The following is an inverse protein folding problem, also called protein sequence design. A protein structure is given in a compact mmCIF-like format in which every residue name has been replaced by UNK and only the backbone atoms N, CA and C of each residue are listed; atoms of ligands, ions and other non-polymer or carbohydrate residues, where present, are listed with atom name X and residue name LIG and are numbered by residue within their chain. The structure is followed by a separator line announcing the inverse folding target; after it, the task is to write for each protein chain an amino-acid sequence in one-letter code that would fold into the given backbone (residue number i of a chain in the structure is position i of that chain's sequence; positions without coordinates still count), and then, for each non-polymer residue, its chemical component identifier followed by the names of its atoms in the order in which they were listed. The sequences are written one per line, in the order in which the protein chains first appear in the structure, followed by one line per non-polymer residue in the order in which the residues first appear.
data_IF_325166701273
#
_entry.id   IF_325166701273
#
_cell.length_a   1.000
_cell.length_b   1.000
_cell.length_c   1.000
_cell.angle_alpha   90.00
_cell.angle_beta   90.00
_cell.angle_gamma   90.00
#
_symmetry.space_group_name_H-M   'P 1'
#
loop_
_entity.id
_entity.type
_entity.pdbx_description
1 polymer ?
#
# COMPACT_ATOMS: atom_id res chain seq x y z
N UNK A 1 -16.22 -1.75 -3.65
CA UNK A 1 -15.70 -1.73 -2.18
C UNK A 1 -17.11 -2.27 -1.64
N UNK A 2 -18.15 -2.83 -1.77
CA UNK A 2 -19.20 -3.76 -1.35
C UNK A 2 -18.50 -4.85 -0.59
N UNK A 3 -17.86 -5.40 -0.97
CA UNK A 3 -17.42 -7.06 -0.30
C UNK A 3 -16.47 -6.57 0.96
N UNK A 4 -15.53 -5.19 0.65
CA UNK A 4 -14.42 -5.03 2.01
C UNK A 4 -16.08 -4.27 3.11
N UNK A 5 -17.04 -3.29 2.57
CA UNK A 5 -17.75 -3.44 3.64
C UNK A 5 -18.48 -3.99 4.42
N UNK A 6 -18.81 -4.83 4.01
CA UNK A 6 -19.51 -6.47 4.24
C UNK A 6 -19.15 -7.65 5.40
N UNK A 7 -17.36 -7.41 4.60
CA UNK A 7 -16.57 -8.22 4.89
C UNK A 7 -16.72 -9.26 4.81
N UNK A 8 -17.19 -10.05 3.54
CA UNK A 8 -18.04 -11.03 2.89
C UNK A 8 -16.70 -11.90 2.59
N UNK A 9 -16.42 -12.88 3.38
CA UNK A 9 -14.87 -13.56 2.99
C UNK A 9 -15.39 -14.05 1.96
N UNK A 10 -16.07 -15.02 1.72
CA UNK A 10 -16.74 -16.01 0.40
C UNK A 10 -17.04 -14.89 -1.30
N UNK A 11 -17.23 -13.94 -0.83
CA UNK A 11 -17.12 -12.94 -2.54
C UNK A 11 -15.57 -12.28 -2.39
N UNK A 12 -15.19 -12.41 -1.59
CA UNK A 12 -12.85 -12.39 -1.53
C UNK A 12 -12.40 -13.21 -2.44
N UNK A 13 -12.87 -14.62 -1.74
CA UNK A 13 -12.22 -15.54 -2.29
C UNK A 13 -12.98 -15.57 -3.65
N UNK A 14 -14.17 -15.62 -3.89
CA UNK A 14 -14.21 -15.54 -5.37
C UNK A 14 -13.76 -15.20 -6.69
N UNK A 15 -13.36 -13.63 -5.68
CA UNK A 15 -12.23 -12.60 -6.38
C UNK A 15 -11.22 -12.67 -6.88
N UNK A 16 -10.35 -13.86 -6.16
CA UNK A 16 -9.36 -14.33 -6.21
C UNK A 16 -8.62 -15.29 -7.15
N UNK A 17 -8.09 -15.22 -8.11
CA UNK A 17 -7.40 -16.31 -9.08
C UNK A 17 -7.37 -17.70 -8.03
N UNK A 18 -7.15 -18.52 -8.73
CA UNK A 18 -6.97 -19.53 -8.34
C UNK A 18 -5.32 -20.22 -7.70
N UNK A 19 -4.57 -19.75 -8.73
CA UNK A 19 -3.05 -19.06 -7.82
C UNK A 19 -2.78 -17.80 -7.60
N UNK A 20 -3.44 -17.61 -6.80
CA UNK A 20 -3.29 -16.30 -6.36
C UNK A 20 -1.67 -16.29 -5.20
N UNK A 21 -1.21 -15.28 -5.18
CA UNK A 21 0.08 -15.47 -4.58
C UNK A 21 0.02 -14.24 -3.21
N UNK A 22 -0.12 -15.20 -2.48
CA UNK A 22 -0.38 -14.72 -1.12
C UNK A 22 1.04 -13.70 -0.08
N UNK A 23 2.09 -14.30 -0.55
CA UNK A 23 3.67 -14.06 -0.16
C UNK A 23 4.73 -14.60 -0.61
N UNK A 24 5.53 -13.55 -0.32
CA UNK A 24 7.09 -14.07 -1.28
C UNK A 24 7.65 -15.68 -0.51
N UNK A 25 7.33 -16.42 0.76
CA UNK A 25 7.83 -17.49 0.90
C UNK A 25 6.43 -18.97 0.23
N UNK A 26 6.11 -18.49 -0.72
CA UNK A 26 5.59 -19.75 -1.14
C UNK A 26 4.13 -19.68 -1.61
N UNK A 27 3.53 -18.93 -0.22
CA UNK A 27 2.04 -19.13 -0.03
C UNK A 27 1.17 -18.78 -1.40
N UNK A 28 0.47 -20.16 -2.00
CA UNK A 28 -0.11 -19.79 -3.42
C UNK A 28 -1.43 -20.27 -3.49
N UNK A 29 -2.36 -20.00 -4.00
CA UNK A 29 -4.31 -20.07 -3.75
C UNK A 29 -4.65 -19.94 -2.64
N UNK A 30 -6.22 -19.93 -3.11
CA UNK A 30 -7.51 -19.70 -2.05
C UNK A 30 -7.37 -20.19 -1.03
N UNK A 31 -7.07 -21.80 -0.58
CA UNK A 31 -7.11 -21.68 0.88
C UNK A 31 -5.84 -21.49 1.62
N UNK A 32 -4.71 -21.35 0.86
CA UNK A 32 -3.74 -20.97 1.11
C UNK A 32 -3.81 -19.58 1.77
N UNK A 33 -4.63 -18.48 1.05
CA UNK A 33 -4.84 -16.85 1.30
C UNK A 33 -5.81 -16.93 2.49
N UNK A 34 -7.05 -17.79 2.92
CA UNK A 34 -7.71 -17.93 3.50
C UNK A 34 -6.99 -18.23 5.29
N UNK A 35 -6.38 -19.17 4.72
CA UNK A 35 -5.79 -19.53 6.23
C UNK A 35 -4.86 -18.72 6.44
N UNK A 36 -3.96 -18.05 5.60
CA UNK A 36 -2.80 -17.03 6.06
C UNK A 36 -3.75 -15.82 6.72
N UNK A 37 -4.82 -15.20 6.23
CA UNK A 37 -5.73 -14.16 6.79
C UNK A 37 -6.78 -14.18 7.96
N UNK A 38 -6.89 -15.84 8.11
CA UNK A 38 -7.45 -16.25 8.96
C UNK A 38 -9.24 -16.40 9.18
N UNK A 39 -9.45 -16.49 7.81
CA UNK A 39 -10.55 -16.69 7.85
C UNK A 39 -11.53 -17.90 8.63
N UNK A 40 -12.87 -17.21 9.15
CA UNK A 40 -12.98 -17.93 10.45
C UNK A 40 -15.03 -17.79 9.86
N UNK A 41 -15.63 -17.17 8.90
CA UNK A 41 -16.74 -16.75 8.35
C UNK A 41 -17.50 -15.38 9.69
N UNK A 42 -16.63 -15.56 10.55
CA UNK A 42 -16.90 -13.97 11.56
C UNK A 42 -16.52 -13.01 10.78
N UNK A 43 -15.96 -12.69 9.85
CA UNK A 43 -15.30 -11.19 9.24
C UNK A 43 -14.18 -10.27 10.09
N UNK A 44 -13.74 -10.95 11.11
CA UNK A 44 -12.77 -10.29 11.88
C UNK A 44 -11.03 -10.33 11.73
N UNK A 45 -11.36 -11.07 10.27
CA UNK A 45 -9.92 -11.08 9.26
C UNK A 45 -9.40 -9.57 9.33
N UNK A 46 -7.99 -9.15 9.63
CA UNK A 46 -7.18 -8.34 9.44
C UNK A 46 -7.10 -7.72 8.08
N UNK A 47 -7.40 -8.65 7.28
CA UNK A 47 -7.57 -8.38 5.62
C UNK A 47 -8.17 -7.25 5.13
N UNK A 48 -9.68 -7.18 5.88
CA UNK A 48 -10.52 -6.02 5.84
C UNK A 48 -9.24 -4.73 6.08
N UNK A 49 -8.91 -4.06 6.65
CA UNK A 49 -8.26 -3.10 6.79
C UNK A 49 -6.90 -2.86 5.89
N UNK A 50 -6.45 -4.37 5.56
CA UNK A 50 -5.09 -3.88 4.38
C UNK A 50 -5.81 -3.73 2.84
N UNK A 51 -6.62 -4.33 2.73
CA UNK A 51 -7.46 -4.21 1.64
C UNK A 51 -8.09 -2.75 1.37
N UNK A 52 -8.69 -1.96 2.41
CA UNK A 52 -9.50 -1.05 2.35
C UNK A 52 -8.32 -0.30 2.18
N UNK A 53 -7.37 -0.11 2.91
CA UNK A 53 -5.95 0.76 2.93
C UNK A 53 -5.56 0.90 1.48
N UNK A 54 -4.65 -0.44 0.87
CA UNK A 54 -4.64 -0.39 -0.36
C UNK A 54 -5.44 0.31 -1.90
N UNK A 55 -6.80 0.02 -1.73
CA UNK A 55 -7.40 -0.20 -2.42
C UNK A 55 -7.93 2.00 -2.49
N UNK A 56 -7.96 2.69 -0.99
CA UNK A 56 -8.45 4.06 -0.78
C UNK A 56 -7.25 4.31 -1.34
N UNK A 57 -6.39 4.48 -1.62
CA UNK A 57 -4.83 4.85 -2.70
C UNK A 57 -5.13 4.58 -3.84
N UNK A 58 -6.09 4.36 -4.79
CA UNK A 58 -6.50 4.52 -6.03
C UNK A 58 -5.89 3.22 -6.58
N UNK A 59 -5.98 3.32 -7.87
CA UNK A 59 -5.24 2.04 -8.50
C UNK A 59 -5.10 2.50 -10.33
N UNK A 60 -3.94 1.96 -10.60
CA UNK A 60 -3.52 2.22 -11.93
C UNK A 60 -2.66 0.99 -12.64
N UNK A 61 -2.84 1.34 -13.87
CA UNK A 61 -2.41 0.13 -14.79
C UNK A 61 -1.16 0.05 -15.16
N UNK A 62 -0.53 -1.00 -15.12
CA UNK A 62 1.01 -1.47 -15.56
C UNK A 62 0.77 -2.54 -16.40
N UNK A 63 1.09 -2.56 -17.55
CA UNK A 63 0.79 -3.26 -18.87
C UNK A 63 -0.33 -3.54 -19.04
N UNK A 64 -0.13 -5.25 -18.73
CA UNK A 64 -2.04 -5.86 -18.50
C UNK A 64 -2.57 -6.53 -17.02
N UNK A 65 -2.03 -5.90 -16.68
CA UNK A 65 -2.44 -5.34 -14.82
C UNK A 65 -3.05 -4.36 -14.33
N UNK A 66 -3.41 -4.24 -13.14
CA UNK A 66 -3.88 -2.95 -11.97
C UNK A 66 -3.66 -3.57 -11.32
N UNK A 67 -2.72 -2.26 -10.34
CA UNK A 67 -2.04 -2.08 -9.18
C UNK A 67 -2.47 -1.11 -8.11
N UNK A 68 -3.20 -1.72 -6.86
CA UNK A 68 -3.53 -0.96 -6.03
C UNK A 68 -2.25 -1.22 -4.59
N UNK A 69 -2.18 0.07 -4.47
CA UNK A 69 -1.90 1.35 -4.81
C UNK A 69 -1.81 1.65 -5.68
N UNK A 70 -2.12 3.03 -6.45
CA UNK A 70 -1.59 3.68 -8.01
C UNK A 70 -0.18 3.63 -8.36
N UNK A 71 0.07 4.37 -6.88
CA UNK A 71 1.76 5.09 -6.69
C UNK A 71 2.71 4.23 -7.33
N UNK A 72 2.46 2.35 -7.18
CA UNK A 72 3.08 1.66 -7.44
C UNK A 72 4.12 0.97 -8.95
N UNK A 73 2.73 1.35 -9.63
CA UNK A 73 2.67 1.80 -11.05
C UNK A 73 3.31 2.98 -11.94
N UNK A 74 3.91 3.52 -11.05
CA UNK A 74 4.83 4.78 -11.78
C UNK A 74 6.05 4.71 -10.84
N UNK A 75 6.24 3.95 -9.57
CA UNK A 75 7.49 3.91 -9.08
C UNK A 75 8.68 3.50 -9.87
N UNK A 76 9.65 5.11 -9.72
CA UNK A 76 10.77 4.73 -10.88
C UNK A 76 12.05 3.88 -10.31
N UNK A 77 12.75 3.32 -11.04
CA UNK A 77 13.59 2.42 -10.90
C UNK A 77 14.61 2.78 -10.03
N UNK A 78 15.30 3.95 -9.84
CA UNK A 78 16.24 4.67 -8.97
C UNK A 78 15.33 4.78 -7.71
N UNK A 79 14.46 4.37 -7.45
CA UNK A 79 14.08 4.42 -5.83
C UNK A 79 14.37 3.07 -5.04
N UNK A 80 15.09 3.01 -4.23
CA UNK A 80 15.12 1.50 -3.21
C UNK A 80 13.91 1.65 -2.31
N UNK A 81 12.92 0.50 -2.67
CA UNK A 81 12.09 0.35 -1.99
C UNK A 81 11.84 0.32 -0.34
N UNK A 82 12.88 0.13 0.23
CA UNK A 82 13.04 0.15 1.85
C UNK A 82 13.19 1.24 2.21
N UNK A 83 14.27 2.68 1.32
CA UNK A 83 14.35 3.93 1.60
C UNK A 83 13.77 5.02 1.09
N UNK A 84 12.20 4.37 0.27
CA UNK A 84 10.76 5.44 -0.08
C UNK A 84 10.12 5.68 0.84
N UNK A 85 9.62 6.79 1.21
CA UNK A 85 8.55 6.80 1.72
C UNK A 85 7.64 7.86 0.50
N UNK A 86 6.24 7.47 0.49
CA UNK A 86 5.22 8.20 -0.33
C UNK A 86 4.63 9.07 0.30
N UNK A 87 4.53 10.16 0.19
CA UNK A 87 4.05 11.24 0.72
C UNK A 87 2.47 11.62 0.21
N UNK A 88 1.79 11.69 1.38
CA UNK A 88 -0.13 11.27 1.33
C UNK A 88 -0.16 13.28 0.74
N UNK A 89 -1.52 12.98 0.03
CA UNK A 89 -1.86 14.12 -0.41
C UNK A 89 -2.10 15.19 0.55
N UNK A 90 -2.20 16.68 0.27
CA UNK A 90 -2.03 17.48 0.77
C UNK A 90 -1.28 18.05 2.34
N UNK A 91 -0.11 16.90 2.71
CA UNK A 91 0.96 16.66 3.47
C UNK A 91 1.67 17.89 3.10
N UNK A 92 2.31 18.55 4.52
CA UNK A 92 3.33 19.37 4.06
C UNK A 92 4.49 18.59 6.05
N UNK A 93 5.40 19.22 4.90
CA UNK A 93 6.92 18.61 5.67
C UNK A 93 6.87 19.44 7.16
N UNK A 94 7.76 19.32 8.18
CA UNK A 94 7.41 19.78 8.84
C UNK A 94 9.51 20.53 9.84
N UNK A 95 9.52 20.93 10.53
CA UNK A 95 10.91 21.54 10.87
C UNK A 95 11.07 21.03 12.06
N UNK A 96 10.74 20.02 12.69
CA UNK A 96 10.75 18.93 13.55
C UNK A 96 10.00 17.85 13.45
N UNK A 97 10.46 17.06 14.50
CA UNK A 97 9.13 15.74 14.37
C UNK A 97 8.34 15.70 15.91
N UNK A 98 7.02 17.05 15.44
CA UNK A 98 6.25 17.23 16.19
C UNK A 98 4.84 17.77 15.36
N UNK A 99 4.05 17.64 15.25
CA UNK A 99 2.52 18.04 14.51
C UNK A 99 2.23 20.01 15.23
N UNK A 100 3.10 20.45 16.25
CA UNK A 100 3.20 21.63 16.46
C UNK A 100 4.10 22.02 16.34
N UNK A 101 5.25 21.53 15.54
CA UNK A 101 6.05 22.42 14.55
C UNK A 101 5.85 23.33 13.69
N UNK A 102 6.17 24.22 12.84
CA UNK A 102 5.84 24.47 12.27
C UNK A 102 5.61 24.08 10.61
N UNK A 103 5.19 24.23 9.32
CA UNK A 103 5.16 23.66 8.38
C UNK A 103 6.04 23.99 7.94
N UNK A 104 6.92 23.18 6.61
CA UNK A 104 7.53 23.42 5.73
C UNK A 104 7.77 23.12 4.14
N UNK A 105 7.94 24.43 3.51
CA UNK A 105 7.55 24.00 2.05
C UNK A 105 6.33 23.79 1.69
N UNK A 106 5.92 23.62 0.52
CA UNK A 106 4.54 23.57 -0.28
C UNK A 106 3.65 22.11 0.45
N UNK A 107 2.41 22.38 -0.26
CA UNK A 107 1.56 21.02 0.10
C UNK A 107 2.16 19.86 -1.02
N UNK A 108 2.34 18.89 -0.51
CA UNK A 108 2.92 17.50 -1.23
C UNK A 108 1.92 16.74 -1.72
N UNK A 109 1.34 16.15 -2.50
CA UNK A 109 0.52 15.30 -3.02
C UNK A 109 1.29 14.17 -3.97
N UNK A 110 1.13 12.97 -3.28
CA UNK A 110 1.57 11.68 -4.05
C UNK A 110 3.46 11.64 -4.73
N UNK A 111 4.11 12.88 -3.50
CA UNK A 111 5.83 12.51 -4.20
C UNK A 111 6.32 11.72 -2.83
N UNK A 112 7.47 11.36 -3.95
CA UNK A 112 8.42 10.42 -3.95
C UNK A 112 9.52 11.45 -2.55
N UNK A 113 9.74 10.33 -1.53
CA UNK A 113 10.55 10.83 -1.05
C UNK A 113 11.57 10.10 -0.32
N UNK A 114 12.71 10.35 -0.48
CA UNK A 114 14.00 9.43 0.09
C UNK A 114 13.76 9.67 1.79
N UNK A 115 14.07 8.65 2.30
CA UNK A 115 14.00 8.42 4.01
C UNK A 115 15.56 8.66 4.56
N UNK A 116 15.67 9.52 4.68
CA UNK A 116 16.77 9.92 5.79
C UNK A 116 17.32 9.27 6.73
N UNK A 117 16.68 9.30 7.75
CA UNK A 117 16.27 8.95 9.14
C UNK A 117 15.06 8.05 9.39
N UNK A 118 15.15 7.13 10.37
CA UNK A 118 13.91 6.40 10.74
C UNK A 118 13.77 6.76 12.32
N UNK A 119 12.92 8.05 12.76
CA UNK A 119 12.78 8.78 13.35
C UNK A 119 11.72 7.57 14.58
N UNK A 120 12.39 6.62 14.98
CA UNK A 120 11.34 5.81 15.99
C UNK A 120 10.12 5.82 15.53
N UNK A 121 8.83 5.22 15.82
CA UNK A 121 7.55 4.79 15.97
C UNK A 121 6.59 5.76 14.80
N UNK A 122 6.90 6.71 15.38
CA UNK A 122 6.07 7.80 14.33
C UNK A 122 6.42 9.11 13.13
N UNK A 123 7.69 9.44 13.19
CA UNK A 123 8.25 10.14 12.53
C UNK A 123 9.52 9.60 11.50
N UNK A 124 9.12 10.61 10.38
CA UNK A 124 10.37 10.07 9.56
C UNK A 124 11.04 11.14 8.95
N UNK A 125 12.47 11.30 8.95
CA UNK A 125 12.80 12.65 7.89
C UNK A 125 13.03 11.99 6.76
N UNK A 126 12.48 12.84 5.84
CA UNK A 126 12.75 12.66 4.58
C UNK A 126 13.00 13.30 4.22
N UNK A 127 13.70 13.62 2.24
CA UNK A 127 13.70 14.62 1.31
C UNK A 127 13.38 14.05 -0.12
N UNK A 128 12.58 15.00 -0.64
CA UNK A 128 11.91 15.08 -1.90
C UNK A 128 13.01 15.26 -2.74
N UNK A 129 13.28 14.52 -3.94
CA UNK A 129 13.96 15.08 -4.76
C UNK A 129 13.69 16.38 -5.97
N UNK A 130 14.49 17.51 -5.28
CA UNK A 130 14.14 18.80 -5.74
C UNK A 130 13.43 20.00 -5.15
N UNK A 131 13.39 18.88 -4.07
CA UNK A 131 11.95 20.02 -3.36
C UNK A 131 12.82 19.82 -1.58
N UNK A 132 11.55 20.21 -0.58
CA UNK A 132 11.80 20.66 0.91
C UNK A 132 12.87 18.88 1.26
N UNK A 133 13.32 19.05 2.04
CA UNK A 133 14.02 18.51 3.31
C UNK A 133 13.04 18.15 4.83
N UNK A 134 12.44 17.76 5.60
CA UNK A 134 12.25 17.71 6.64
C UNK A 134 11.51 16.71 7.34
N UNK A 135 10.87 16.61 8.47
CA UNK A 135 10.04 15.83 8.81
C UNK A 135 8.46 15.33 8.98
N UNK A 136 8.07 14.56 8.79
CA UNK A 136 6.53 13.91 8.17
C UNK A 136 6.34 12.73 9.11
N UNK A 137 4.89 12.72 9.23
CA UNK A 137 4.18 11.74 9.99
C UNK A 137 4.27 10.74 9.75
N UNK A 138 4.24 9.22 10.16
CA UNK A 138 4.23 7.94 9.73
C UNK A 138 2.60 7.93 8.83
N UNK A 139 1.60 8.34 9.96
CA UNK A 139 0.57 8.07 8.72
C UNK A 139 0.14 8.99 7.72
N UNK A 140 0.91 9.93 7.33
CA UNK A 140 0.83 10.93 6.37
C UNK A 140 1.60 10.05 5.57
N UNK A 141 2.09 8.85 5.66
CA UNK A 141 3.25 8.44 4.55
C UNK A 141 2.79 6.93 4.42
N UNK A 142 2.78 6.49 2.57
CA UNK A 142 2.78 5.13 2.48
C UNK A 142 4.57 4.50 2.29
N UNK A 143 4.54 3.00 2.51
CA UNK A 143 5.72 2.49 1.92
C UNK A 143 5.20 1.90 0.58
N UNK A 144 5.90 1.72 -0.24
CA UNK A 144 6.03 0.57 -1.47
C UNK A 144 6.33 -1.20 -0.87
N UNK A 145 6.78 -0.90 0.08
CA UNK A 145 6.55 -2.54 0.94
C UNK A 145 5.19 -2.55 1.70
N UNK A 146 4.32 -2.03 1.35
CA UNK A 146 3.16 -2.31 2.41
C UNK A 146 2.26 -3.06 1.37
N UNK A 147 0.98 -3.55 1.87
CA UNK A 147 0.21 -4.81 0.95
C UNK A 147 -0.22 -4.29 -0.26
N UNK A 148 -0.02 -4.77 -1.23
CA UNK A 148 -0.16 -4.25 -2.81
C UNK A 148 -1.06 -5.48 -3.21
N UNK A 149 -1.94 -5.04 -3.99
CA UNK A 149 -2.79 -5.76 -4.98
C UNK A 149 -2.64 -5.95 -6.24
N UNK A 150 -2.60 -7.01 -6.74
CA UNK A 150 -1.98 -7.42 -8.49
C UNK A 150 -3.54 -7.48 -8.99
N UNK A 151 -3.98 -7.49 -9.51
CA UNK A 151 -5.32 -7.68 -10.82
C UNK A 151 -5.03 -7.92 -12.21
N UNK A 152 -5.50 -9.05 -12.24
CA UNK A 152 -5.11 -9.53 -13.99
C UNK A 152 -6.61 -9.76 -14.71
N UNK A 153 -6.83 -9.53 -16.17
CA UNK A 153 -8.06 -9.51 -16.96
C UNK A 153 -7.88 -11.09 -17.34
N UNK A 154 -8.68 -12.12 -16.55
CA UNK A 154 -8.95 -13.40 -17.20
C UNK A 154 -10.03 -14.05 -16.81
N UNK A 155 -10.22 -14.73 -17.82
CA UNK A 155 -11.42 -15.77 -18.15
C UNK A 155 -12.93 -14.40 -17.82
N UNK A 156 -12.73 -13.27 -18.77
CA UNK A 156 -14.08 -12.53 -19.03
C UNK A 156 -14.00 -11.44 -17.68
N UNK A 157 -13.08 -11.86 -16.71
CA UNK A 157 -13.20 -10.39 -15.51
C UNK A 157 -12.48 -10.35 -15.38
N UNK A 158 -12.22 -9.41 -13.69
CA UNK A 158 -10.98 -8.97 -12.84
C UNK A 158 -10.82 -9.93 -11.90
N UNK A 159 -9.36 -10.53 -11.87
CA UNK A 159 -9.41 -11.24 -10.52
C UNK A 159 -8.22 -10.72 -10.02
N UNK A 160 -7.84 -10.75 -8.48
CA UNK A 160 -6.81 -10.73 -7.81
C UNK A 160 -5.78 -11.75 -8.27
N UNK A 161 -4.70 -11.62 -8.12
CA UNK A 161 -3.60 -12.63 -8.24
C UNK A 161 -2.84 -12.57 -7.83
N UNK A 162 -2.51 -11.65 -6.59
CA UNK A 162 -1.49 -11.13 -5.68
C UNK A 162 -2.03 -10.40 -4.38
N UNK A 163 -2.11 -10.80 -3.43
CA UNK A 163 -2.36 -9.72 -2.68
C UNK A 163 -0.99 -9.88 -0.91
N UNK A 164 0.33 -9.19 -1.43
CA UNK A 164 1.13 -9.28 -1.01
C UNK A 164 2.14 -8.10 -0.27
N UNK A 165 2.62 -7.95 0.43
CA UNK A 165 3.75 -7.19 1.39
C UNK A 165 5.11 -7.50 1.13
N UNK A 166 5.94 -6.52 1.28
CA UNK A 166 7.56 -7.35 1.33
C UNK A 166 8.06 -7.41 0.39
N UNK A 167 9.17 -7.54 -0.10
CA UNK A 167 10.01 -8.45 -1.37
C UNK A 167 10.21 -9.69 -1.11
#
# INVERSE_FOLDING_TARGET
MHVIATKDEKALLAMLSNDVTVNFGGGRGREAFAAFWKFDGAGVSPVWKELAQALSRGCARDGDALLAPSFLAELPERFDSYETAIILPGTRLRVGKNRKTAPKGPRLNWHLAEVVDDIGEDWLEVRVPGGPHGFVSRDQTANPLDYRLLFKYRGGRWMITAFVAGD
#
